data_IF_366453290814
#
_entry.id   IF_366453290814
#
_cell.length_a   1.000
_cell.length_b   1.000
_cell.length_c   1.000
_cell.angle_alpha   90.00
_cell.angle_beta   90.00
_cell.angle_gamma   90.00
#
_symmetry.space_group_name_H-M   'P 1'
#
loop_
_entity.id
_entity.type
_entity.pdbx_description
1 polymer ?
#
# COMPACT_ATOMS: atom_id res chain seq x y z
N UNK A 1 0.17 15.60 26.67
CA UNK A 1 0.67 17.47 26.64
C UNK A 1 -0.29 17.59 27.07
N UNK A 2 0.12 18.63 28.08
CA UNK A 2 -0.43 20.00 28.80
C UNK A 2 -1.03 20.64 27.96
N UNK A 3 -2.32 21.31 28.59
CA UNK A 3 -2.89 22.84 27.54
C UNK A 3 -1.75 23.77 26.61
N UNK A 4 -0.85 24.40 27.67
CA UNK A 4 0.18 24.84 26.91
C UNK A 4 1.03 24.91 25.82
N UNK A 5 1.38 23.27 25.93
CA UNK A 5 2.14 22.60 24.83
C UNK A 5 1.08 22.40 23.70
N UNK A 6 -0.50 22.12 24.02
CA UNK A 6 -1.03 21.99 22.77
C UNK A 6 -1.18 23.27 22.12
N UNK A 7 -1.59 24.61 22.83
CA UNK A 7 -1.06 25.89 22.06
C UNK A 7 0.21 26.21 21.58
N UNK A 8 1.49 25.61 21.80
CA UNK A 8 2.43 25.86 21.45
C UNK A 8 2.53 25.17 20.02
N UNK A 9 1.89 23.55 20.02
CA UNK A 9 1.45 23.21 18.87
C UNK A 9 0.91 23.30 17.59
N UNK A 10 -0.78 24.08 18.43
CA UNK A 10 -1.25 24.48 17.07
C UNK A 10 -0.34 26.16 16.77
N UNK A 11 0.58 27.08 17.56
CA UNK A 11 0.61 28.19 17.17
C UNK A 11 1.22 28.26 15.99
N UNK A 12 2.60 26.66 16.09
CA UNK A 12 3.66 26.46 15.09
C UNK A 12 2.92 25.41 14.09
N UNK A 13 1.47 24.90 13.70
CA UNK A 13 0.76 24.40 12.78
C UNK A 13 0.36 25.61 12.17
N UNK A 14 0.96 26.26 10.59
CA UNK A 14 0.27 26.71 9.49
C UNK A 14 -0.87 26.78 9.04
N UNK A 15 -1.07 25.02 9.22
CA UNK A 15 -2.62 24.74 8.69
C UNK A 15 -3.81 24.38 8.93
N UNK A 16 -3.62 24.88 10.72
CA UNK A 16 -4.40 23.98 11.75
C UNK A 16 -5.96 24.65 11.44
N UNK A 17 -6.47 25.02 10.73
CA UNK A 17 -7.88 25.99 10.74
C UNK A 17 -8.59 25.53 9.56
N UNK A 18 -10.02 25.02 10.04
CA UNK A 18 -10.74 24.61 9.05
C UNK A 18 -11.47 25.89 8.41
N UNK A 19 -11.35 26.70 8.92
CA UNK A 19 -12.35 28.15 8.79
C UNK A 19 -11.10 29.50 8.99
N UNK A 20 -11.12 30.52 8.81
CA UNK A 20 -10.47 31.63 9.40
C UNK A 20 -11.26 31.75 10.54
N UNK A 21 -10.43 32.35 11.13
CA UNK A 21 -11.06 32.97 12.25
C UNK A 21 -10.47 34.42 12.71
N UNK A 22 -9.65 35.00 12.34
CA UNK A 22 -9.56 36.50 12.43
C UNK A 22 -8.95 37.09 10.59
N UNK A 23 -9.28 38.54 10.47
CA UNK A 23 -9.12 38.95 9.50
C UNK A 23 -8.19 38.45 7.76
N UNK A 24 -7.01 38.68 8.65
CA UNK A 24 -5.59 37.70 8.10
C UNK A 24 -5.52 36.91 7.47
N UNK A 25 -6.83 36.01 8.10
CA UNK A 25 -6.59 34.46 7.75
C UNK A 25 -7.74 34.13 6.56
N UNK A 26 -8.31 35.24 6.15
CA UNK A 26 -9.38 35.09 5.27
C UNK A 26 -8.95 34.94 4.09
N UNK A 27 -7.80 35.12 3.27
CA UNK A 27 -7.15 34.42 2.28
C UNK A 27 -5.77 33.41 2.41
N UNK A 28 -5.47 33.15 3.11
CA UNK A 28 -4.25 32.53 3.74
C UNK A 28 -4.58 31.11 2.40
N UNK A 29 -3.78 30.50 2.31
CA UNK A 29 -4.35 29.63 1.14
C UNK A 29 -3.83 27.94 2.04
N UNK A 30 -3.44 27.98 3.03
CA UNK A 30 -3.76 27.22 4.10
C UNK A 30 -4.65 27.03 5.16
N UNK A 31 -5.47 27.58 4.54
CA UNK A 31 -6.86 27.61 5.54
C UNK A 31 -7.63 26.46 4.38
N UNK A 32 -8.15 25.13 5.41
CA UNK A 32 -8.83 24.50 4.53
C UNK A 32 -9.59 24.46 3.54
N UNK A 33 -11.23 25.72 4.46
CA UNK A 33 -11.90 26.00 3.45
C UNK A 33 -11.48 26.87 2.14
N UNK A 34 -10.41 27.01 2.21
CA UNK A 34 -9.64 28.13 0.90
C UNK A 34 -9.44 27.26 -0.01
N UNK A 35 -8.53 25.87 0.27
CA UNK A 35 -8.34 25.16 -0.43
C UNK A 35 -9.46 24.37 -1.30
N UNK A 36 -10.45 24.01 -0.44
CA UNK A 36 -11.65 23.52 -1.28
C UNK A 36 -12.25 24.47 -2.16
N UNK A 37 -12.13 25.34 -2.08
CA UNK A 37 -12.86 26.61 -2.95
C UNK A 37 -11.98 26.79 -4.26
N UNK A 38 -10.71 26.29 -3.98
CA UNK A 38 -10.11 26.64 -5.84
C UNK A 38 -10.42 26.21 -6.99
N UNK A 39 -10.94 24.97 -6.34
CA UNK A 39 -11.52 23.69 -7.47
C UNK A 39 -10.37 22.69 -8.14
N UNK A 40 -9.61 23.13 -7.14
CA UNK A 40 -7.60 22.47 -8.09
C UNK A 40 -7.53 21.34 -6.83
N UNK A 41 -6.67 20.53 -7.36
CA UNK A 41 -6.34 19.37 -6.72
C UNK A 41 -5.94 19.67 -4.83
N UNK A 42 -5.89 18.82 -4.06
CA UNK A 42 -6.14 19.28 -2.76
C UNK A 42 -5.04 19.02 -2.25
N UNK A 43 -4.57 19.80 -2.22
CA UNK A 43 -2.69 20.05 -1.35
C UNK A 43 -3.00 19.99 0.14
N UNK A 44 -2.30 18.69 0.43
CA UNK A 44 -2.25 18.67 2.57
C UNK A 44 -0.52 18.91 2.59
N UNK A 45 -0.58 19.83 3.49
CA UNK A 45 0.42 20.65 4.45
C UNK A 45 0.86 19.91 5.64
N UNK A 46 2.19 19.23 4.77
CA UNK A 46 2.91 17.92 5.96
C UNK A 46 4.71 17.64 5.62
N UNK A 47 5.20 17.65 6.86
CA UNK A 47 6.62 17.48 6.84
C UNK A 47 7.39 16.57 7.60
N UNK A 48 7.99 15.70 6.61
CA UNK A 48 8.39 14.31 7.29
C UNK A 48 9.35 14.52 8.68
N UNK A 49 9.34 13.83 9.21
CA UNK A 49 10.94 13.52 9.83
C UNK A 49 12.35 13.58 9.91
N UNK A 50 12.20 13.30 8.50
CA UNK A 50 13.23 12.46 7.49
C UNK A 50 13.17 12.96 5.91
N UNK A 51 14.34 12.80 5.55
CA UNK A 51 14.79 13.11 4.09
C UNK A 51 15.33 11.89 3.78
N UNK A 52 14.85 11.77 2.37
CA UNK A 52 15.67 10.55 1.22
C UNK A 52 16.86 11.39 0.69
N UNK A 53 17.83 10.93 0.70
CA UNK A 53 19.31 11.67 0.50
C UNK A 53 19.21 10.91 -1.45
N UNK A 54 20.04 11.24 -2.07
CA UNK A 54 20.48 10.53 -3.49
C UNK A 54 21.12 9.09 -3.32
N UNK A 55 21.73 8.90 -2.21
CA UNK A 55 22.92 7.37 -1.77
C UNK A 55 21.94 7.12 -1.09
N UNK A 56 20.38 7.39 -0.60
CA UNK A 56 19.39 6.34 0.08
C UNK A 56 18.82 5.39 -0.64
N UNK A 57 18.55 3.63 -0.28
CA UNK A 57 17.97 2.94 -1.30
C UNK A 57 16.51 2.85 -0.33
N UNK A 58 15.05 2.78 -1.63
CA UNK A 58 14.46 2.68 -1.10
C UNK A 58 13.85 1.49 -1.54
N UNK A 59 12.82 0.81 -0.86
CA UNK A 59 11.81 -0.36 -1.08
C UNK A 59 10.38 -0.47 -1.19
N UNK A 60 9.98 -0.14 -2.06
CA UNK A 60 8.44 0.10 -1.98
C UNK A 60 7.28 -1.36 -1.89
N UNK A 61 6.23 -1.70 -1.23
CA UNK A 61 5.50 -2.16 -1.20
C UNK A 61 3.99 -1.81 -1.52
N UNK A 62 3.13 -2.66 -1.52
CA UNK A 62 1.51 -2.40 -1.72
C UNK A 62 0.85 -2.42 -2.83
N UNK A 63 -0.56 -1.58 -3.10
CA UNK A 63 -0.96 -1.44 -4.69
C UNK A 63 0.00 -0.77 -5.49
N UNK A 64 -0.33 -0.25 -6.77
CA UNK A 64 -0.24 0.33 -8.00
C UNK A 64 0.00 1.13 -7.67
N UNK A 65 -0.16 2.32 -6.81
CA UNK A 65 0.51 3.15 -5.79
C UNK A 65 1.83 3.15 -5.67
N UNK A 66 2.11 2.07 -4.98
CA UNK A 66 3.46 1.73 -4.97
C UNK A 66 4.48 1.97 -6.09
N UNK A 67 3.92 1.13 -6.99
CA UNK A 67 4.74 1.51 -8.65
C UNK A 67 4.93 3.03 -9.34
N UNK A 68 3.75 3.62 -9.12
CA UNK A 68 4.19 4.90 -9.16
C UNK A 68 5.27 5.89 -8.43
N UNK A 69 5.06 5.72 -7.12
CA UNK A 69 6.12 5.80 -6.52
C UNK A 69 7.82 5.73 -6.59
N UNK A 70 7.48 4.35 -6.78
CA UNK A 70 9.14 3.83 -7.52
C UNK A 70 9.71 4.38 -8.43
N UNK A 71 8.44 4.79 -9.61
CA UNK A 71 9.03 5.49 -11.08
C UNK A 71 9.50 6.69 -10.75
N UNK A 72 8.63 7.68 -9.23
CA UNK A 72 9.44 8.75 -9.57
C UNK A 72 10.42 8.95 -9.01
N UNK A 73 10.57 8.19 -8.01
CA UNK A 73 12.36 7.89 -6.89
C UNK A 73 13.04 7.65 -8.29
N UNK A 74 13.13 6.67 -9.07
CA UNK A 74 14.15 6.58 -10.18
C UNK A 74 14.30 7.42 -10.83
N UNK A 75 13.03 8.12 -11.60
CA UNK A 75 13.60 9.83 -11.97
C UNK A 75 14.21 10.77 -10.87
N UNK A 76 14.28 10.71 -9.50
CA UNK A 76 15.09 11.52 -8.76
C UNK A 76 16.52 11.06 -8.62
N UNK A 77 16.66 9.64 -9.31
CA UNK A 77 17.84 9.05 -9.23
C UNK A 77 18.31 8.58 -7.87
N UNK A 78 17.21 8.62 -6.92
CA UNK A 78 17.39 7.59 -5.75
C UNK A 78 17.26 6.25 -5.89
N UNK A 79 18.35 5.03 -4.94
CA UNK A 79 18.35 3.75 -6.01
C UNK A 79 17.35 3.14 -4.88
N UNK A 80 16.68 2.61 -5.66
CA UNK A 80 15.35 1.81 -5.79
C UNK A 80 15.37 0.08 -5.62
N UNK A 81 15.26 -0.59 -4.75
CA UNK A 81 15.40 -1.86 -4.52
C UNK A 81 14.54 -2.99 -5.35
N UNK A 82 15.36 -3.32 -5.80
CA UNK A 82 14.44 -4.14 -7.21
C UNK A 82 14.47 -3.49 -8.65
N UNK A 83 15.14 -2.66 -8.74
CA UNK A 83 14.29 -1.65 -9.89
C UNK A 83 14.57 -3.14 -11.64
N UNK A 84 15.64 -3.62 -11.21
CA UNK A 84 15.73 -4.62 -12.21
C UNK A 84 15.05 -6.09 -12.28
N UNK A 85 13.98 -5.74 -11.45
CA UNK A 85 12.68 -7.30 -11.21
C UNK A 85 12.71 -7.52 -12.28
N UNK A 86 12.33 -8.60 -12.81
CA UNK A 86 11.27 -8.65 -14.33
C UNK A 86 10.79 -10.23 -14.08
N UNK A 87 9.90 -10.37 -14.56
CA UNK A 87 9.54 -12.17 -14.75
C UNK A 87 8.96 -12.20 -16.24
N UNK A 88 9.50 -13.39 -16.80
CA UNK A 88 9.15 -13.77 -18.36
C UNK A 88 7.69 -13.13 -18.80
N UNK A 89 8.07 -12.07 -20.01
CA UNK A 89 6.60 -11.70 -20.27
C UNK A 89 4.99 -12.76 -20.70
N UNK A 90 5.91 -14.33 -20.96
CA UNK A 90 4.93 -15.28 -21.27
C UNK A 90 4.63 -15.55 -20.36
N UNK A 91 4.65 -15.75 -18.76
CA UNK A 91 4.10 -16.00 -17.47
C UNK A 91 3.01 -14.65 -17.49
N UNK A 92 2.93 -13.99 -17.94
CA UNK A 92 1.44 -12.95 -17.64
C UNK A 92 0.48 -13.19 -18.55
N UNK A 93 -0.66 -12.53 -17.90
CA UNK A 93 -1.54 -12.35 -18.90
C UNK A 93 -1.76 -11.26 -19.64
N UNK A 94 -2.68 -11.53 -21.05
CA UNK A 94 -2.20 -10.30 -21.73
C UNK A 94 -3.34 -9.23 -21.28
N UNK A 95 -4.34 -9.16 -20.48
CA UNK A 95 -5.35 -8.53 -19.91
C UNK A 95 -5.20 -9.06 -17.99
N UNK A 96 -5.18 -7.79 -17.15
CA UNK A 96 -5.73 -8.51 -16.02
C UNK A 96 -7.07 -8.12 -15.48
N UNK A 97 -7.82 -8.55 -15.65
CA UNK A 97 -9.73 -8.29 -15.13
C UNK A 97 -9.96 -7.39 -16.22
N UNK A 98 -11.19 -7.22 -15.91
CA UNK A 98 -12.18 -6.50 -17.08
C UNK A 98 -11.79 -5.14 -17.27
N UNK A 99 -10.75 -4.51 -16.77
CA UNK A 99 -10.55 -3.03 -17.28
C UNK A 99 -9.21 -3.20 -18.17
N UNK A 100 -8.71 -3.75 -18.70
CA UNK A 100 -7.76 -3.81 -19.73
C UNK A 100 -6.35 -3.26 -19.54
N UNK A 101 -6.14 -3.01 -18.31
CA UNK A 101 -4.86 -2.26 -17.67
C UNK A 101 -3.63 -3.03 -18.43
N UNK A 102 -2.70 -1.96 -18.89
CA UNK A 102 -1.19 -3.00 -19.62
C UNK A 102 -1.01 -3.45 -18.22
N UNK A 103 -0.41 -5.04 -18.05
CA UNK A 103 0.56 -5.62 -17.16
C UNK A 103 1.82 -5.26 -17.63
N UNK A 104 2.25 -4.85 -16.31
CA UNK A 104 4.01 -4.68 -16.70
C UNK A 104 4.62 -5.90 -15.40
N UNK A 105 5.78 -6.03 -15.82
CA UNK A 105 6.86 -7.46 -15.11
C UNK A 105 6.01 -6.99 -13.41
N UNK A 106 6.08 -5.68 -13.10
CA UNK A 106 5.99 -5.57 -11.14
C UNK A 106 5.10 -5.22 -10.83
N UNK A 107 3.80 -5.82 -12.00
CA UNK A 107 2.54 -5.77 -11.35
C UNK A 107 2.10 -6.97 -10.52
N UNK A 108 3.07 -8.00 -10.57
CA UNK A 108 2.87 -9.57 -10.23
C UNK A 108 3.24 -9.27 -8.55
N UNK A 109 4.42 -7.89 -8.19
CA UNK A 109 4.74 -8.03 -6.56
C UNK A 109 3.46 -6.82 -6.02
N UNK A 110 2.33 -6.24 -6.68
CA UNK A 110 1.33 -5.49 -6.08
C UNK A 110 0.75 -6.31 -4.65
N UNK A 111 0.59 -5.99 -3.79
CA UNK A 111 0.01 -6.49 -2.45
C UNK A 111 -1.66 -5.70 -2.31
N UNK A 112 -1.98 -5.55 -1.91
CA UNK A 112 -3.56 -4.75 -1.94
C UNK A 112 -4.05 -5.06 -0.26
N UNK A 113 -3.95 -6.45 0.20
CA UNK A 113 -4.37 -6.43 1.50
C UNK A 113 -3.69 -6.33 2.83
N UNK A 114 -2.99 -5.79 3.59
CA UNK A 114 -2.31 -5.33 4.71
C UNK A 114 -1.70 -6.98 5.38
N UNK A 115 -2.63 -7.82 5.17
CA UNK A 115 -2.33 -9.34 6.26
C UNK A 115 -1.55 -9.75 4.45
N UNK A 116 -2.14 -9.38 3.58
CA UNK A 116 -0.77 -10.57 2.79
C UNK A 116 0.53 -9.36 2.73
N UNK A 117 0.58 -8.45 3.10
CA UNK A 117 2.13 -7.80 3.05
C UNK A 117 2.61 -8.49 4.25
N UNK A 118 2.33 -8.32 5.17
CA UNK A 118 2.42 -8.88 6.56
C UNK A 118 3.22 -10.25 6.33
N UNK A 119 2.25 -10.96 5.83
CA UNK A 119 2.54 -12.52 5.39
C UNK A 119 3.31 -12.58 4.73
N UNK A 120 3.76 -12.01 3.82
CA UNK A 120 5.04 -12.16 3.07
C UNK A 120 6.75 -11.51 3.24
N UNK A 121 5.94 -10.87 4.56
CA UNK A 121 8.00 -10.45 5.44
C UNK A 121 8.04 -11.39 6.02
N UNK A 122 6.53 -11.78 6.97
CA UNK A 122 7.31 -13.11 8.42
C UNK A 122 7.61 -13.94 6.84
N UNK A 123 7.10 -14.49 5.80
CA UNK A 123 7.39 -15.58 5.50
C UNK A 123 8.65 -15.98 4.91
N UNK A 124 9.12 -14.60 3.83
CA UNK A 124 10.80 -14.48 3.47
C UNK A 124 11.40 -14.14 4.88
N UNK A 125 11.66 -12.85 5.67
CA UNK A 125 12.38 -12.82 6.61
C UNK A 125 12.60 -14.11 7.56
N UNK A 126 11.81 -14.61 8.05
CA UNK A 126 11.93 -15.66 8.95
C UNK A 126 11.70 -16.97 8.52
N UNK A 127 12.26 -17.35 7.02
CA UNK A 127 12.18 -18.50 6.32
C UNK A 127 11.29 -19.18 6.76
N UNK A 128 9.60 -19.40 7.02
CA UNK A 128 8.60 -19.92 7.12
C UNK A 128 8.47 -21.12 5.78
N UNK A 129 8.43 -22.09 6.47
CA UNK A 129 7.81 -23.00 5.10
C UNK A 129 6.49 -22.93 5.28
N UNK A 130 6.09 -23.28 3.83
CA UNK A 130 4.64 -23.44 4.07
C UNK A 130 4.52 -24.82 3.21
N UNK A 131 3.23 -25.43 3.16
CA UNK A 131 2.37 -26.20 2.52
C UNK A 131 2.48 -25.81 0.75
N UNK A 132 3.14 -26.78 0.40
CA UNK A 132 2.82 -26.50 -1.47
C UNK A 132 3.74 -24.70 -2.28
N UNK A 133 4.65 -24.47 -1.02
CA UNK A 133 4.82 -23.31 -1.31
C UNK A 133 3.46 -22.06 -0.78
N UNK A 134 2.38 -23.13 -0.30
CA UNK A 134 1.52 -22.20 -0.66
C UNK A 134 0.50 -21.61 -1.68
N UNK A 135 0.57 -22.51 -2.94
CA UNK A 135 0.06 -22.46 -4.10
C UNK A 135 -1.17 -23.37 -4.41
N UNK A 136 -1.99 -23.07 -4.94
CA UNK A 136 -3.40 -23.41 -5.50
C UNK A 136 -3.47 -24.08 -6.92
N UNK A 137 -3.40 -26.07 -6.72
CA UNK A 137 -3.29 -26.42 -7.76
C UNK A 137 -5.23 -25.71 -8.64
N UNK A 138 -5.11 -25.73 -9.72
CA UNK A 138 -6.73 -25.44 -10.32
C UNK A 138 -6.27 -26.21 -11.58
N UNK A 139 -5.64 -26.96 -11.96
CA UNK A 139 -5.59 -28.27 -13.25
C UNK A 139 -4.74 -28.87 -12.89
N UNK A 140 -4.55 -30.30 -13.57
CA UNK A 140 -3.57 -31.54 -13.52
C UNK A 140 -2.61 -30.65 -13.62
N UNK A 141 -2.05 -29.90 -14.45
CA UNK A 141 -0.69 -28.83 -14.58
C UNK A 141 -0.73 -27.75 -13.99
N UNK A 142 -1.72 -26.82 -13.84
CA UNK A 142 -1.99 -25.14 -13.94
C UNK A 142 -1.84 -24.98 -11.69
N UNK A 143 -0.81 -24.57 -11.48
CA UNK A 143 -0.60 -24.00 -10.38
C UNK A 143 -0.99 -22.18 -10.19
N UNK A 144 -1.61 -22.06 -9.08
CA UNK A 144 -1.90 -20.00 -9.06
C UNK A 144 -0.73 -19.84 -7.73
N UNK A 145 -0.25 -18.53 -7.89
CA UNK A 145 0.53 -18.35 -6.39
C UNK A 145 -0.77 -17.27 -6.32
N UNK A 146 -0.97 -17.34 -5.03
CA UNK A 146 -2.52 -16.45 -4.16
C UNK A 146 -1.49 -15.64 -3.58
N UNK A 147 -0.46 -15.34 -3.14
CA UNK A 147 0.32 -13.99 -2.82
C UNK A 147 0.63 -13.20 -4.07
N UNK A 148 0.78 -13.54 -4.84
CA UNK A 148 1.17 -12.37 -5.92
C UNK A 148 0.39 -11.65 -6.37
N UNK A 149 0.15 -10.53 -7.37
CA UNK A 149 -1.12 -10.28 -7.77
C UNK A 149 -1.38 -11.46 -9.02
N UNK A 150 -2.70 -11.09 -8.99
CA UNK A 150 -3.34 -12.34 -10.45
C UNK A 150 -3.30 -11.71 -11.54
N UNK A 151 -2.15 -12.13 -11.93
CA UNK A 151 -1.20 -11.35 -13.02
C UNK A 151 -0.54 -12.45 -14.10
N UNK A 152 -0.33 -13.72 -13.47
CA UNK A 152 0.04 -14.19 -13.73
C UNK A 152 -0.94 -15.46 -14.15
N UNK A 153 -0.48 -16.07 -15.49
CA UNK A 153 -1.46 -17.26 -16.13
C UNK A 153 -1.18 -18.49 -15.08
N UNK A 154 -1.69 -19.35 -15.14
CA UNK A 154 -1.76 -21.10 -14.47
C UNK A 154 -0.33 -21.61 -14.76
N UNK A 155 1.05 -21.91 -14.21
CA UNK A 155 1.98 -22.31 -14.17
C UNK A 155 2.04 -23.81 -13.61
N UNK A 156 2.94 -24.50 -14.39
CA UNK A 156 4.24 -25.60 -13.99
C UNK A 156 4.02 -25.00 -12.46
N UNK A 157 4.42 -26.27 -11.64
CA UNK A 157 4.38 -26.00 -9.71
C UNK A 157 5.83 -25.40 -10.00
N UNK A 158 7.27 -26.07 -11.02
CA UNK A 158 8.54 -25.89 -10.88
C UNK A 158 8.64 -24.26 -11.49
N UNK A 159 8.14 -24.06 -12.42
CA UNK A 159 8.10 -22.35 -12.79
C UNK A 159 7.74 -21.47 -12.06
N UNK A 160 6.27 -21.88 -11.33
CA UNK A 160 5.81 -20.91 -10.69
C UNK A 160 6.56 -20.55 -9.43
N UNK A 161 7.44 -21.85 -8.61
CA UNK A 161 8.56 -21.98 -7.48
C UNK A 161 9.36 -20.96 -8.36
N UNK A 162 10.02 -21.64 -9.35
CA UNK A 162 10.73 -20.12 -9.64
C UNK A 162 10.62 -18.43 -9.53
N UNK A 163 9.13 -18.14 -10.38
CA UNK A 163 8.95 -16.77 -10.21
C UNK A 163 8.68 -16.89 -8.42
N UNK A 164 8.13 -17.29 -7.75
CA UNK A 164 8.07 -17.23 -6.41
C UNK A 164 9.04 -16.84 -5.21
N UNK A 165 10.56 -18.05 -6.06
CA UNK A 165 11.86 -17.51 -5.63
C UNK A 165 12.31 -16.14 -6.19
N UNK A 166 12.18 -15.87 -7.46
CA UNK A 166 12.82 -14.55 -7.30
C UNK A 166 12.19 -13.29 -6.99
N UNK A 167 11.03 -13.50 -6.62
CA UNK A 167 10.23 -12.22 -5.54
C UNK A 167 10.82 -12.66 -4.01
N UNK A 168 10.79 -13.83 -3.55
CA UNK A 168 11.32 -13.93 -2.41
C UNK A 168 12.82 -13.86 -2.08
N UNK A 169 13.69 -13.06 -2.99
CA UNK A 169 14.74 -12.92 -3.26
C UNK A 169 14.63 -11.51 -3.13
N UNK A 170 14.12 -10.66 -3.67
CA UNK A 170 13.98 -9.18 -3.62
C UNK A 170 13.09 -8.75 -2.70
N UNK A 171 12.13 -9.57 -2.01
CA UNK A 171 11.66 -9.40 -0.57
C UNK A 171 12.72 -9.36 0.39
N UNK A 172 13.52 -10.38 0.52
CA UNK A 172 14.56 -10.78 1.58
C UNK A 172 15.55 -8.92 1.20
N UNK A 173 15.72 -8.21 0.45
CA UNK A 173 16.61 -7.07 0.08
C UNK A 173 15.91 -6.24 0.53
N UNK A 174 14.67 -6.05 1.33
CA UNK A 174 14.19 -4.76 1.91
C UNK A 174 15.39 -4.58 3.18
N UNK A 175 15.76 -5.39 3.90
CA UNK A 175 16.52 -5.75 5.21
C UNK A 175 18.04 -4.71 4.82
N UNK A 176 18.21 -3.87 3.31
CA UNK A 176 18.94 -3.28 2.98
C UNK A 176 18.83 -1.92 3.00
N UNK A 177 17.37 -1.59 2.56
CA UNK A 177 16.21 -0.53 2.66
C UNK A 177 17.23 0.72 3.94
N UNK A 178 17.24 1.98 3.26
CA UNK A 178 17.76 3.01 4.40
C UNK A 178 15.67 3.25 4.57
N UNK A 179 15.02 3.56 3.43
CA UNK A 179 13.71 3.90 3.23
C UNK A 179 12.74 2.71 3.09
N UNK A 180 11.41 2.05 3.60
CA UNK A 180 10.35 1.56 3.28
C UNK A 180 9.22 1.92 3.19
N UNK A 181 8.90 2.15 1.89
CA UNK A 181 7.33 2.72 1.71
C UNK A 181 6.50 2.07 1.82
N UNK A 182 5.34 1.81 2.50
CA UNK A 182 4.25 0.79 2.28
C UNK A 182 3.09 1.44 2.25
N UNK A 183 2.42 1.20 1.11
CA UNK A 183 0.95 1.40 0.99
C UNK A 183 -0.03 0.30 1.36
N UNK A 184 -0.93 0.50 2.32
CA UNK A 184 -1.96 0.17 3.04
C UNK A 184 -3.11 0.00 2.11
N UNK A 185 -3.77 -1.39 1.61
CA UNK A 185 -4.25 -0.91 1.03
C UNK A 185 -5.82 -1.52 1.16
N UNK A 186 -5.95 -2.89 1.69
CA UNK A 186 -7.40 -3.66 2.02
C UNK A 186 -7.15 -4.16 3.46
N UNK A 187 -8.21 -3.99 4.06
CA UNK A 187 -8.51 -4.81 5.37
C UNK A 187 -9.34 -6.24 5.17
N UNK A 188 -9.88 -6.67 4.44
CA UNK A 188 -10.85 -7.70 3.73
C UNK A 188 -9.69 -8.70 3.47
N UNK A 189 -9.51 -9.77 3.49
CA UNK A 189 -8.60 -10.93 3.60
C UNK A 189 -9.19 -12.19 3.43
N UNK A 190 -8.82 -13.13 2.94
CA UNK A 190 -9.09 -14.85 2.66
C UNK A 190 -8.18 -15.63 3.61
N UNK A 191 -8.19 -16.33 4.10
CA UNK A 191 -7.01 -17.30 4.42
C UNK A 191 -7.15 -18.79 4.12
N UNK A 192 -6.16 -18.98 3.67
CA UNK A 192 -6.06 -20.64 3.33
C UNK A 192 -5.93 -21.79 4.52
N UNK A 193 -6.86 -22.47 5.15
CA UNK A 193 -6.63 -23.16 5.88
C UNK A 193 -6.19 -24.62 5.76
N UNK A 194 -6.05 -24.82 4.62
CA UNK A 194 -4.77 -25.93 3.89
C UNK A 194 -3.44 -25.42 4.59
N UNK A 195 -3.00 -24.09 3.42
CA UNK A 195 -1.92 -23.76 3.65
C UNK A 195 -1.29 -22.87 4.97
N UNK A 196 -2.34 -22.29 5.33
CA UNK A 196 -2.28 -21.17 6.52
C UNK A 196 -1.63 -20.25 6.22
N UNK A 197 -2.18 -19.62 5.40
CA UNK A 197 -1.44 -18.07 4.89
C UNK A 197 -2.71 -17.57 4.12
N UNK A 198 -2.54 -16.00 4.37
CA UNK A 198 -3.32 -15.10 4.23
C UNK A 198 -3.22 -14.83 2.27
N UNK A 199 -4.29 -14.20 1.89
CA UNK A 199 -4.12 -14.60 0.42
C UNK A 199 -4.18 -12.84 0.31
N UNK A 200 -3.34 -12.99 -0.91
CA UNK A 200 -3.37 -11.20 -1.83
C UNK A 200 -4.55 -10.83 -2.54
N UNK A 201 -5.39 -12.35 -3.07
CA UNK A 201 -6.10 -12.26 -4.07
C UNK A 201 -7.77 -13.27 -3.48
N UNK A 202 -8.42 -12.73 -3.74
CA UNK A 202 -9.62 -13.61 -3.37
C UNK A 202 -9.58 -14.85 -3.84
N UNK A 203 -9.80 -16.00 -3.11
CA UNK A 203 -10.03 -16.86 -4.54
C UNK A 203 -11.00 -17.27 -5.53
N UNK A 204 -10.36 -18.07 -6.58
CA UNK A 204 -11.29 -18.19 -7.73
C UNK A 204 -12.61 -18.65 -7.14
N UNK A 205 -13.62 -18.00 -7.96
CA UNK A 205 -15.40 -18.83 -7.51
C UNK A 205 -15.72 -19.83 -8.13
N UNK A 206 -15.09 -20.64 -8.38
CA UNK A 206 -15.12 -22.43 -8.53
C UNK A 206 -14.27 -22.81 -7.45
N UNK A 207 -13.27 -22.50 -6.95
CA UNK A 207 -12.47 -23.01 -5.87
C UNK A 207 -13.47 -22.82 -4.46
N UNK A 208 -14.18 -21.48 -4.75
CA UNK A 208 -14.94 -21.29 -2.99
C UNK A 208 -16.46 -22.34 -3.03
N UNK A 209 -16.89 -22.80 -4.09
CA UNK A 209 -17.96 -23.47 -4.24
C UNK A 209 -17.79 -24.95 -4.48
N UNK A 210 -16.39 -25.35 -4.71
CA UNK A 210 -15.78 -26.98 -4.84
C UNK A 210 -15.68 -27.60 -3.02
N UNK A 211 -15.04 -26.52 -2.28
CA UNK A 211 -14.50 -26.87 -0.97
C UNK A 211 -15.02 -25.35 -0.29
N UNK A 212 -15.60 -26.06 0.21
CA UNK A 212 -16.14 -24.76 2.11
C UNK A 212 -15.28 -24.76 2.96
N UNK A 213 -14.45 -25.60 3.13
CA UNK A 213 -13.78 -25.58 4.43
C UNK A 213 -11.96 -25.22 4.10
N UNK A 214 -11.61 -24.98 2.62
CA UNK A 214 -10.43 -24.18 2.03
C UNK A 214 -9.90 -23.20 2.85
N UNK A 215 -11.30 -22.33 2.78
CA UNK A 215 -11.09 -20.87 2.68
C UNK A 215 -12.07 -20.18 3.56
N UNK A 216 -11.58 -19.61 4.52
CA UNK A 216 -12.07 -18.57 5.20
C UNK A 216 -12.23 -17.64 5.06
N UNK A 217 -13.05 -16.31 4.73
CA UNK A 217 -13.23 -14.69 4.62
C UNK A 217 -12.54 -13.95 6.20
N UNK A 218 -11.83 -13.52 6.29
CA UNK A 218 -11.78 -12.30 7.42
C UNK A 218 -11.58 -10.93 7.22
N UNK A 219 -12.90 -10.32 8.11
CA UNK A 219 -12.74 -8.63 8.35
C UNK A 219 -12.16 -8.26 9.58
N UNK A 220 -10.56 -8.13 9.69
CA UNK A 220 -9.52 -8.19 10.95
C UNK A 220 -10.20 -6.78 11.35
N UNK A 221 -10.56 -6.23 12.83
CA UNK A 221 -10.99 -5.21 13.13
C UNK A 221 -9.55 -4.25 13.21
N UNK A 222 -9.34 -3.22 14.23
CA UNK A 222 -8.60 -2.00 13.87
C UNK A 222 -7.52 -2.96 15.02
N UNK A 223 -7.48 -3.62 16.09
CA UNK A 223 -6.36 -4.24 16.91
C UNK A 223 -5.82 -5.19 16.54
N UNK A 224 -6.33 -5.79 15.92
CA UNK A 224 -5.79 -7.01 14.58
C UNK A 224 -4.91 -6.60 13.56
N UNK A 225 -5.07 -5.35 12.91
CA UNK A 225 -4.53 -4.95 11.77
C UNK A 225 -3.79 -4.36 12.53
N UNK A 226 -3.60 -3.32 13.44
CA UNK A 226 -2.40 -2.62 14.05
C UNK A 226 -1.26 -3.67 14.61
N UNK A 227 -1.63 -4.90 14.58
CA UNK A 227 -0.87 -5.95 15.75
C UNK A 227 -0.20 -6.29 14.74
N UNK A 228 -0.55 -6.62 13.27
CA UNK A 228 -0.23 -6.98 12.32
C UNK A 228 0.94 -6.13 11.97
N UNK A 229 1.04 -4.93 12.13
CA UNK A 229 1.35 -4.00 10.92
C UNK A 229 2.36 -3.86 11.76
N UNK A 230 2.58 -3.25 13.58
CA UNK A 230 3.58 -2.79 14.43
C UNK A 230 4.79 -4.08 14.09
N UNK A 231 3.95 -4.88 14.53
CA UNK A 231 4.87 -6.54 14.10
C UNK A 231 6.07 -6.45 13.42
N UNK A 232 5.45 -6.18 12.14
CA UNK A 232 5.95 -6.23 10.56
C UNK A 232 6.84 -5.15 10.52
N UNK A 233 6.36 -3.79 11.01
CA UNK A 233 7.54 -2.46 11.44
C UNK A 233 8.81 -3.04 11.94
N UNK A 234 8.32 -3.36 13.24
CA UNK A 234 9.40 -3.98 14.29
C UNK A 234 10.21 -5.70 13.73
N UNK A 235 9.92 -6.09 12.65
CA UNK A 235 10.04 -7.30 12.34
C UNK A 235 11.10 -6.89 11.39
N UNK A 236 10.83 -6.04 10.38
CA UNK A 236 12.24 -5.28 9.37
C UNK A 236 12.96 -4.97 10.33
N UNK A 237 12.37 -3.69 11.31
CA UNK A 237 13.74 -2.83 11.44
C UNK A 237 14.81 -3.66 12.61
N UNK A 238 14.18 -4.98 13.29
CA UNK A 238 15.00 -5.88 13.71
C UNK A 238 16.46 -7.09 12.77
N UNK A 239 15.53 -7.26 11.71
CA UNK A 239 16.37 -7.73 10.83
C UNK A 239 17.00 -6.98 9.54
N UNK A 240 16.62 -5.62 9.72
CA UNK A 240 17.23 -4.54 8.56
C UNK A 240 19.34 -4.83 9.41
N UNK A 241 19.89 -4.79 8.07
CA UNK A 241 21.40 -4.29 8.22
C UNK A 241 21.78 -2.40 8.82
N UNK A 242 20.56 -1.61 8.61
CA UNK A 242 20.47 -0.17 9.22
C UNK A 242 19.84 0.13 10.37
N UNK A 243 19.31 1.62 10.34
CA UNK A 243 18.04 2.37 11.13
C UNK A 243 16.98 2.38 9.86
N UNK A 244 16.29 1.88 9.28
CA UNK A 244 15.43 1.95 8.52
C UNK A 244 14.59 2.95 8.67
N UNK A 245 14.08 4.31 7.82
CA UNK A 245 12.74 4.37 7.67
C UNK A 245 11.57 3.86 7.27
N UNK A 246 10.50 4.18 7.86
CA UNK A 246 9.17 4.38 7.32
C UNK A 246 8.29 5.30 6.90
N UNK A 247 7.79 5.04 5.16
CA UNK A 247 6.75 5.70 4.65
C UNK A 247 5.20 5.12 4.94
N UNK A 248 4.92 5.07 5.87
CA UNK A 248 3.56 4.57 5.56
C UNK A 248 2.20 5.75 5.02
N UNK A 249 1.44 4.98 3.62
CA UNK A 249 0.14 5.74 3.62
C UNK A 249 -0.85 4.75 3.46
N UNK A 250 -1.90 5.28 3.48
CA UNK A 250 -3.35 4.70 2.81
C UNK A 250 -3.61 4.86 1.50
N UNK A 251 -3.96 3.31 0.44
CA UNK A 251 -4.07 4.26 -0.73
C UNK A 251 -5.90 4.21 -0.83
N UNK A 252 -5.80 5.36 -2.01
CA UNK A 252 -7.43 5.55 -2.31
C UNK A 252 -8.30 4.84 -2.84
N UNK A 253 -7.43 4.19 -3.67
CA UNK A 253 -8.55 3.29 -4.37
C UNK A 253 -9.30 2.26 -3.32
N UNK A 254 -10.64 2.21 -3.87
CA UNK A 254 -11.70 1.84 -2.91
C UNK A 254 -12.02 0.31 -3.82
N UNK A 255 -12.21 -0.76 -2.50
CA UNK A 255 -12.05 -2.23 -3.14
C UNK A 255 -13.44 -2.29 -4.16
N UNK A 256 -12.86 -3.59 -5.09
CA UNK A 256 -13.99 -3.26 -5.87
C UNK A 256 -15.09 -4.47 -5.73
N UNK A 257 -14.98 -5.33 -4.42
CA UNK A 257 -16.19 -5.71 -4.62
C UNK A 257 -15.56 -6.28 -1.95
N UNK A 258 -16.38 -6.09 -1.70
CA UNK A 258 -17.10 -6.87 -0.56
C UNK A 258 -17.32 -8.01 -0.25
N UNK A 259 -16.87 -9.09 0.64
CA UNK A 259 -17.75 -10.58 1.12
C UNK A 259 -18.79 -10.57 2.27
N UNK A 260 -18.93 -9.29 2.92
CA UNK A 260 -19.88 -8.84 3.89
C UNK A 260 -21.01 -9.09 3.31
N UNK A 261 -22.24 -8.52 4.31
CA UNK A 261 -24.12 -8.42 3.51
C UNK A 261 -23.91 -7.06 3.47
N UNK A 262 -22.46 -6.23 4.00
CA UNK A 262 -23.10 -4.36 3.51
C UNK A 262 -22.12 -4.10 2.17
N UNK A 263 -23.19 -2.80 1.87
CA UNK A 263 -22.94 -2.09 0.86
C UNK A 263 -21.27 -1.90 0.80
N UNK A 264 -20.71 -1.91 -0.24
CA UNK A 264 -19.30 -2.07 -1.17
C UNK A 264 -18.58 -0.73 -0.86
N UNK A 265 -19.53 0.61 -0.46
CA UNK A 265 -18.97 1.93 -0.26
C UNK A 265 -19.00 1.95 1.08
N UNK A 266 -20.18 0.79 2.28
CA UNK A 266 -19.78 1.10 3.32
C UNK A 266 -18.58 0.48 3.82
N UNK A 267 -18.42 -0.79 2.93
CA UNK A 267 -17.31 -1.90 3.93
C UNK A 267 -16.13 -0.92 3.23
N UNK A 268 -15.96 -0.60 2.55
CA UNK A 268 -14.79 0.30 1.83
C UNK A 268 -14.48 1.08 2.93
N UNK A 269 -15.21 2.32 3.16
CA UNK A 269 -15.68 3.34 3.85
C UNK A 269 -14.84 3.03 5.47
N UNK A 270 -14.93 1.97 6.28
CA UNK A 270 -14.93 1.21 7.44
C UNK A 270 -13.31 0.81 7.54
N UNK A 271 -12.70 0.11 5.99
CA UNK A 271 -11.70 -0.64 5.65
C UNK A 271 -10.71 0.45 5.85
N UNK A 272 -10.69 1.93 5.02
CA UNK A 272 -10.04 2.67 4.79
C UNK A 272 -9.77 3.82 6.02
N UNK A 273 -11.05 4.20 6.58
CA UNK A 273 -10.92 4.49 8.01
C UNK A 273 -10.19 3.28 8.88
N UNK A 274 -10.24 2.44 9.29
CA UNK A 274 -9.40 1.56 9.79
C UNK A 274 -7.89 1.39 9.82
N UNK A 275 -7.19 1.33 8.38
CA UNK A 275 -6.24 1.43 8.09
C UNK A 275 -5.75 2.63 8.53
N UNK A 276 -6.36 3.87 7.94
CA UNK A 276 -5.78 5.61 8.46
C UNK A 276 -5.53 5.21 10.00
N UNK A 277 -6.27 4.80 10.49
CA UNK A 277 -5.92 4.84 12.49
C UNK A 277 -5.27 4.04 12.88
N UNK A 278 -4.82 2.90 11.90
CA UNK A 278 -3.42 2.26 12.30
C UNK A 278 -2.39 2.90 11.89
N UNK A 279 -2.54 3.84 10.50
CA UNK A 279 -1.11 4.38 10.31
C UNK A 279 -1.31 5.86 10.82
N UNK A 280 -1.59 5.92 11.47
CA UNK A 280 -1.88 7.52 12.60
C UNK A 280 -1.24 6.58 14.06
N UNK A 281 -1.61 5.58 14.43
CA UNK A 281 -1.10 4.45 16.00
C UNK A 281 0.26 4.53 15.34
N UNK A 282 0.85 3.78 14.02
CA UNK A 282 2.34 3.77 13.89
C UNK A 282 3.03 4.69 14.07
N UNK A 283 2.60 5.72 13.63
CA UNK A 283 3.70 7.37 13.77
C UNK A 283 3.49 7.73 15.05
N UNK A 284 2.46 7.17 15.84
CA UNK A 284 2.71 7.60 17.41
C UNK A 284 3.62 6.47 18.20
N UNK A 285 3.61 5.33 17.58
CA UNK A 285 4.28 4.38 18.88
C UNK A 285 5.70 4.22 18.24
N UNK A 286 6.10 4.62 16.53
CA UNK A 286 7.66 4.31 16.11
C UNK A 286 7.92 5.51 15.82
N UNK A 287 9.05 6.45 16.24
CA UNK A 287 9.90 7.01 15.51
C UNK A 287 10.83 7.53 14.39
N UNK A 288 10.32 6.13 13.82
CA UNK A 288 11.17 6.34 12.38
C UNK A 288 9.73 5.90 11.27
N UNK A 289 8.96 6.01 11.63
CA UNK A 289 7.48 6.13 10.90
C UNK A 289 6.90 7.36 10.32
N UNK A 290 6.68 7.55 9.34
CA UNK A 290 5.49 8.92 9.01
C UNK A 290 4.75 7.90 8.17
N UNK A 291 3.79 9.12 9.08
CA UNK A 291 2.70 8.74 7.42
C UNK A 291 2.69 10.14 6.26
N UNK A 292 2.86 9.39 4.76
CA UNK A 292 2.55 10.60 4.26
C UNK A 292 0.22 11.25 3.34
N UNK A 293 -0.05 11.50 3.59
CA UNK A 293 -1.68 11.81 3.07
C UNK A 293 -1.97 11.42 1.80
N UNK A 294 -1.35 10.81 1.15
CA UNK A 294 -1.82 10.56 0.06
C UNK A 294 -3.40 9.99 -0.39
N UNK A 295 -4.29 9.66 0.81
CA UNK A 295 -5.34 9.35 0.60
C UNK A 295 -6.55 10.50 0.97
N UNK A 296 -5.96 11.91 1.80
CA UNK A 296 -6.44 13.04 1.97
C UNK A 296 -6.33 13.78 0.48
N UNK A 297 -5.53 14.05 0.25
CA UNK A 297 -5.01 14.34 -1.43
C UNK A 297 -6.03 14.08 -2.49
N UNK A 298 -6.29 12.72 -2.64
CA UNK A 298 -7.17 12.33 -3.65
C UNK A 298 -8.63 12.62 -3.09
N UNK A 299 -8.47 11.60 -1.91
CA UNK A 299 -10.11 11.89 -1.27
C UNK A 299 -10.82 13.39 -1.53
N UNK A 300 -10.02 14.35 -1.18
CA UNK A 300 -10.39 15.65 -1.08
C UNK A 300 -10.47 16.31 -2.26
N UNK A 301 -9.76 16.20 -3.34
CA UNK A 301 -9.70 16.39 -4.67
C UNK A 301 -11.30 16.55 -5.52
N UNK A 302 -11.35 17.41 -6.19
CA UNK A 302 -12.41 17.75 -6.90
C UNK A 302 -12.60 16.37 -7.71
N UNK A 303 -13.73 15.21 -7.66
CA UNK A 303 -13.78 13.84 -8.03
C UNK A 303 -13.70 13.86 -9.54
N UNK A 304 -13.85 14.77 -10.37
CA UNK A 304 -13.88 14.96 -11.75
C UNK A 304 -12.58 15.35 -12.39
N UNK A 305 -11.41 15.52 -10.86
CA UNK A 305 -10.05 15.66 -11.19
C UNK A 305 -9.38 14.50 -10.56
N UNK A 306 -9.81 13.91 -9.95
CA UNK A 306 -9.31 12.49 -9.05
C UNK A 306 -9.63 11.23 -10.12
N UNK A 307 -11.12 11.35 -10.40
CA UNK A 307 -10.87 9.73 -10.97
C UNK A 307 -11.00 9.77 -11.85
N UNK A 308 -10.80 8.28 -13.00
CA UNK A 308 -11.21 7.94 -13.87
C UNK A 308 -13.05 7.43 -14.00
N UNK A 309 -13.50 7.51 -15.35
CA UNK A 309 -14.87 7.34 -15.91
C UNK A 309 -14.92 6.12 -15.00
N UNK A 310 -14.53 5.43 -14.78
CA UNK A 310 -14.94 4.23 -13.77
C UNK A 310 -15.22 4.06 -12.61
N UNK A 311 -15.07 5.39 -11.72
CA UNK A 311 -14.90 5.70 -10.56
C UNK A 311 -13.74 4.82 -9.73
N UNK A 312 -13.22 4.49 -10.27
CA UNK A 312 -12.48 3.43 -9.13
C UNK A 312 -10.90 3.80 -9.44
N UNK A 313 -10.25 3.82 -11.10
CA UNK A 313 -8.87 4.41 -10.77
C UNK A 313 -8.43 6.47 -10.88
N UNK A 314 -7.68 6.05 -10.17
CA UNK A 314 -6.99 7.37 -9.93
C UNK A 314 -6.19 7.83 -11.16
N UNK A 315 -6.75 9.23 -11.63
CA UNK A 315 -6.27 9.61 -12.88
C UNK A 315 -5.00 9.74 -12.54
N UNK A 316 -3.86 9.49 -14.04
CA UNK A 316 -2.29 9.85 -14.35
C UNK A 316 -1.99 11.08 -13.27
N UNK A 317 -2.51 12.42 -13.93
CA UNK A 317 -2.57 13.55 -13.81
C UNK A 317 -3.04 13.60 -11.90
N UNK A 318 -3.85 13.11 -11.32
CA UNK A 318 -3.75 13.28 -9.65
C UNK A 318 -3.06 12.51 -9.13
N UNK A 319 -2.64 10.79 -9.42
CA UNK A 319 -1.02 10.19 -9.43
C UNK A 319 -0.39 11.31 -9.21
N UNK A 320 0.14 11.79 -10.66
CA UNK A 320 1.43 12.79 -10.57
C UNK A 320 1.52 13.81 -9.62
N UNK A 321 0.35 14.45 -9.39
CA UNK A 321 0.13 15.79 -8.07
C UNK A 321 0.49 14.90 -6.73
N UNK A 322 0.20 13.75 -6.60
CA UNK A 322 0.40 13.32 -5.63
C UNK A 322 1.70 12.59 -5.28
N UNK A 323 2.21 12.13 -5.83
CA UNK A 323 4.11 11.61 -6.01
C UNK A 323 4.90 13.15 -6.03
N UNK A 324 4.26 13.94 -6.75
CA UNK A 324 5.01 15.71 -6.98
C UNK A 324 5.00 15.90 -5.25
N UNK A 325 4.03 15.55 -5.06
CA UNK A 325 4.11 16.04 -3.70
C UNK A 325 4.68 15.74 -2.56
N UNK A 326 4.84 14.34 -2.60
CA UNK A 326 5.91 12.73 -2.08
C UNK A 326 7.52 13.92 -2.07
N UNK A 327 7.64 13.92 -3.65
CA UNK A 327 9.35 13.93 -3.97
C UNK A 327 9.83 15.11 -3.25
N UNK A 328 9.06 16.50 -3.50
CA UNK A 328 9.16 17.54 -2.89
C UNK A 328 9.52 17.74 -1.62
N UNK A 329 9.13 17.11 -0.53
CA UNK A 329 8.53 16.75 1.04
C UNK A 329 9.77 15.67 1.32
N UNK A 330 9.81 14.63 0.36
CA UNK A 330 10.63 13.70 0.94
C UNK A 330 12.34 13.73 0.59
N UNK A 331 12.27 14.24 -1.02
CA UNK A 331 13.71 13.60 -1.64
C UNK A 331 14.41 15.11 -1.50
N UNK A 332 15.63 14.91 -1.11
CA UNK A 332 16.55 15.98 -0.98
C UNK A 332 16.87 16.33 -2.69
N UNK A 333 16.70 17.65 -3.16
CA UNK A 333 16.80 18.48 -4.24
C UNK A 333 18.50 18.32 -4.73
#
# INVERSE_FOLDING_TARGET
MNSKQALQVAFKNRAKRWVPVVEKEKNNPLVAMNRFKTGEYFFVDSSPSFKIGSDSSVYTVGSCFARNVERSLLECGVDLIGQDFSIDSNYLLESVGFMGNQVNNRSALNKYSTFSICEEFERVLLHKEVLDSGFIRISEDGWIDPQLASVLRPLPFSELLKVRQSVDSLVGEVVKADVIFITLGLNEVWFDNHTKTYLNSSPPPSLLRSDDSRFTFAAPDIIEVYEKLSSTVDLISRMSEKDPKFVVTVSPVPMSTTWTSSDVVVANTISKSSLRVCAEKLTNDFGNVDYFPSFEMVLNSPRALAWGDDELHVRPQMVDFVIGNFVERYVDQ
#
